data_IF_468046340227
#
_entry.id   IF_468046340227
#
_cell.length_a   1.000
_cell.length_b   1.000
_cell.length_c   1.000
_cell.angle_alpha   90.00
_cell.angle_beta   90.00
_cell.angle_gamma   90.00
#
_symmetry.space_group_name_H-M   'P 1'
#
loop_
_entity.id
_entity.type
_entity.pdbx_description
1 polymer ?
#
# COMPACT_ATOMS: atom_id res chain seq x y z
N UNK A 1 2.14 -12.87 23.47
CA UNK A 1 2.16 -13.34 22.28
C UNK A 1 0.96 -13.88 22.30
N UNK A 2 -0.16 -13.62 21.34
CA UNK A 2 -1.09 -14.68 21.04
C UNK A 2 -1.28 -16.29 20.92
N UNK A 3 -2.38 -17.07 21.32
CA UNK A 3 -1.96 -18.54 20.82
C UNK A 3 -2.55 -18.89 19.40
N UNK A 4 -4.37 -17.89 19.12
CA UNK A 4 -4.59 -17.60 17.96
C UNK A 4 -5.03 -16.36 17.16
N UNK A 5 -5.41 -16.38 16.05
CA UNK A 5 -5.40 -15.25 15.52
C UNK A 5 -6.41 -15.33 14.03
N UNK A 6 -7.32 -14.74 13.87
CA UNK A 6 -8.07 -14.34 12.63
C UNK A 6 -7.10 -13.64 11.73
N UNK A 7 -7.28 -13.85 10.41
CA UNK A 7 -6.65 -13.81 9.00
C UNK A 7 -7.85 -12.83 8.35
N UNK A 8 -8.40 -11.56 8.70
CA UNK A 8 -9.40 -11.13 8.32
C UNK A 8 -8.94 -10.77 6.72
N UNK A 9 -8.90 -11.52 5.76
CA UNK A 9 -7.81 -10.61 4.23
C UNK A 9 -7.93 -12.47 3.58
N UNK A 10 -7.53 -12.07 2.74
CA UNK A 10 -7.28 -13.21 1.18
C UNK A 10 -6.22 -13.27 0.36
N UNK A 11 -5.73 -14.38 -0.67
CA UNK A 11 -4.78 -14.27 -1.46
C UNK A 11 -3.35 -14.41 -0.59
N UNK A 12 -2.61 -13.53 -1.23
CA UNK A 12 -0.92 -14.09 -1.53
C UNK A 12 -1.10 -13.21 0.33
N UNK A 13 -1.73 -12.05 0.65
CA UNK A 13 -1.32 -11.28 1.97
C UNK A 13 -1.91 -12.56 3.57
N UNK A 14 -2.98 -13.19 2.98
CA UNK A 14 -3.45 -14.02 3.94
C UNK A 14 -2.38 -14.77 3.78
N UNK A 15 -1.87 -16.03 3.07
CA UNK A 15 -0.53 -16.78 3.40
C UNK A 15 0.57 -15.79 3.93
N UNK A 16 0.85 -14.80 3.58
CA UNK A 16 1.69 -13.62 4.37
C UNK A 16 1.55 -14.06 5.43
N UNK A 17 0.53 -14.13 6.18
CA UNK A 17 0.49 -13.09 7.53
C UNK A 17 0.29 -14.96 8.38
N UNK A 18 -0.08 -15.98 7.55
CA UNK A 18 -0.41 -17.10 7.75
C UNK A 18 1.26 -17.93 8.14
N UNK A 19 2.16 -17.64 7.25
CA UNK A 19 3.60 -17.66 7.46
C UNK A 19 4.32 -17.29 8.64
N UNK A 20 3.55 -15.99 8.85
CA UNK A 20 4.44 -14.99 10.16
C UNK A 20 3.41 -15.21 11.53
N UNK A 21 2.40 -15.82 11.19
CA UNK A 21 2.07 -16.52 12.83
C UNK A 21 2.79 -17.66 12.69
N UNK A 22 3.45 -19.05 12.17
CA UNK A 22 3.44 -20.03 12.37
C UNK A 22 4.63 -20.12 12.58
N UNK A 23 5.60 -19.14 12.10
CA UNK A 23 6.96 -18.52 12.77
C UNK A 23 6.75 -18.39 14.09
N UNK A 24 6.06 -17.72 14.61
CA UNK A 24 5.81 -17.54 16.01
C UNK A 24 4.84 -18.41 16.44
N UNK A 25 4.77 -19.48 16.59
CA UNK A 25 4.30 -20.40 16.62
C UNK A 25 2.52 -20.15 17.20
N UNK A 26 2.08 -19.17 16.61
CA UNK A 26 0.29 -18.93 16.47
C UNK A 26 -0.65 -19.18 15.47
N UNK A 27 -1.55 -20.20 16.65
CA UNK A 27 -2.47 -20.68 15.83
C UNK A 27 -3.95 -19.91 14.83
N UNK A 28 -3.93 -20.48 13.61
CA UNK A 28 -4.42 -19.40 12.81
C UNK A 28 -5.88 -20.17 12.11
N UNK A 29 -6.78 -18.82 12.22
CA UNK A 29 -7.91 -19.05 11.72
C UNK A 29 -7.96 -18.20 10.22
N UNK A 30 -8.37 -19.04 8.76
CA UNK A 30 -8.77 -18.67 7.80
C UNK A 30 -10.15 -18.20 7.81
N UNK A 31 -10.22 -17.40 6.99
CA UNK A 31 -11.86 -16.47 6.71
C UNK A 31 -11.47 -16.82 5.32
N UNK A 32 -12.90 -16.99 4.32
CA UNK A 32 -12.88 -17.01 3.49
C UNK A 32 -14.37 -17.01 2.69
N UNK A 33 -14.58 -16.10 1.31
CA UNK A 33 -15.33 -16.32 0.74
C UNK A 33 -15.85 -17.72 0.17
N UNK A 34 -17.32 -17.82 -0.23
CA UNK A 34 -17.63 -19.64 -0.70
C UNK A 34 -16.75 -19.08 -2.21
N UNK A 35 -16.52 -18.69 -3.02
CA UNK A 35 -15.51 -18.54 -4.06
C UNK A 35 -14.08 -18.94 -3.59
N UNK A 36 -13.28 -18.21 -2.36
CA UNK A 36 -12.46 -18.86 -2.00
C UNK A 36 -11.81 -20.06 -1.09
N UNK A 37 -12.93 -20.71 -1.07
CA UNK A 37 -12.60 -22.46 -0.10
C UNK A 37 -11.39 -22.53 -0.71
N UNK A 38 -10.58 -23.05 -1.80
CA UNK A 38 -9.73 -23.36 -2.40
C UNK A 38 -8.29 -22.67 -2.48
N UNK A 39 -7.91 -21.58 -1.45
CA UNK A 39 -7.25 -20.84 -1.34
C UNK A 39 -6.32 -21.61 -0.57
N UNK A 40 -5.01 -21.38 -0.72
CA UNK A 40 -4.01 -22.00 0.00
C UNK A 40 -3.85 -21.70 1.19
N UNK A 41 -4.49 -20.48 1.80
CA UNK A 41 -3.90 -20.08 3.54
C UNK A 41 -5.52 -20.93 3.91
N UNK A 42 -6.43 -20.91 3.03
CA UNK A 42 -7.86 -21.49 3.46
C UNK A 42 -7.25 -22.90 3.63
N UNK A 43 -6.32 -23.96 3.27
CA UNK A 43 -6.59 -25.06 3.34
C UNK A 43 -4.76 -25.42 4.08
N UNK A 44 -4.45 -24.62 4.28
CA UNK A 44 -3.02 -24.38 5.20
C UNK A 44 -3.58 -24.06 6.89
N UNK A 45 -4.10 -23.01 7.29
CA UNK A 45 -4.86 -22.72 8.39
C UNK A 45 -5.25 -23.87 9.25
N UNK A 46 -5.42 -23.52 10.79
CA UNK A 46 -5.46 -24.54 11.94
C UNK A 46 -7.09 -24.82 11.54
N UNK A 47 -7.64 -23.80 11.37
CA UNK A 47 -9.23 -23.84 11.50
C UNK A 47 -9.65 -22.70 10.35
N UNK A 48 -10.74 -22.91 9.61
CA UNK A 48 -11.22 -22.35 8.61
C UNK A 48 -12.65 -21.96 8.26
N UNK A 49 -13.03 -20.82 8.15
CA UNK A 49 -14.83 -20.31 8.64
C UNK A 49 -15.05 -19.59 6.88
N UNK A 50 -16.18 -19.96 6.66
CA UNK A 50 -16.91 -19.72 5.16
C UNK A 50 -17.72 -18.12 6.29
N UNK A 51 -17.17 -16.93 5.36
CA UNK A 51 -17.82 -15.90 5.94
C UNK A 51 -19.29 -15.10 5.13
N UNK A 52 -19.25 -15.99 3.83
CA UNK A 52 -20.67 -15.25 2.98
C UNK A 52 -20.15 -16.00 1.55
N UNK A 53 -20.79 -15.30 0.78
CA UNK A 53 -21.02 -15.09 -0.74
C UNK A 53 -19.78 -14.85 -1.35
N UNK A 54 -19.67 -14.86 -2.47
CA UNK A 54 -18.50 -14.06 -3.56
C UNK A 54 -18.25 -12.66 -3.52
N UNK A 55 -19.23 -12.41 -2.96
CA UNK A 55 -19.21 -10.48 -3.39
C UNK A 55 -18.93 -9.91 -2.02
N UNK A 56 -17.54 -9.02 -1.99
CA UNK A 56 -17.02 -8.60 -0.91
C UNK A 56 -18.03 -7.90 0.40
N UNK A 57 -18.78 -7.08 -0.27
CA UNK A 57 -19.79 -6.59 0.83
C UNK A 57 -20.31 -7.40 2.04
N UNK A 58 -20.56 -9.09 1.51
CA UNK A 58 -21.23 -9.68 2.08
C UNK A 58 -20.73 -10.98 2.26
N UNK A 59 -18.81 -10.10 2.46
CA UNK A 59 -17.83 -11.46 3.56
C UNK A 59 -16.81 -10.72 3.33
N UNK A 60 -15.92 -10.44 2.86
CA UNK A 60 -14.87 -9.97 3.71
C UNK A 60 -14.88 -8.25 4.08
N UNK A 61 -15.63 -7.24 3.52
CA UNK A 61 -16.74 -5.88 4.12
C UNK A 61 -17.32 -6.29 4.96
N UNK A 62 -17.91 -7.71 5.72
CA UNK A 62 -19.13 -7.75 6.38
C UNK A 62 -18.25 -7.65 8.00
N UNK A 63 -18.30 -6.81 8.33
CA UNK A 63 -17.53 -6.98 9.89
C UNK A 63 -18.30 -7.76 11.19
N UNK A 64 -19.82 -7.62 11.24
CA UNK A 64 -20.34 -8.49 11.92
C UNK A 64 -20.05 -10.18 11.35
N UNK A 65 -19.73 -10.80 10.35
CA UNK A 65 -19.53 -11.83 10.18
C UNK A 65 -17.71 -12.17 10.67
N UNK A 66 -16.98 -11.32 10.20
CA UNK A 66 -15.71 -11.51 10.53
C UNK A 66 -15.57 -11.24 12.53
N UNK A 67 -16.06 -10.68 13.14
CA UNK A 67 -16.04 -10.89 14.28
C UNK A 67 -16.45 -12.24 14.79
N UNK A 68 -17.58 -12.38 14.78
CA UNK A 68 -18.32 -14.19 14.48
C UNK A 68 -17.44 -15.13 14.34
N UNK A 69 -16.57 -15.04 13.33
CA UNK A 69 -16.07 -15.83 13.34
C UNK A 69 -14.02 -16.02 14.17
N UNK A 70 -14.21 -14.78 14.69
CA UNK A 70 -13.34 -14.65 15.71
C UNK A 70 -13.97 -15.72 17.17
N UNK A 71 -15.09 -15.16 17.36
CA UNK A 71 -16.03 -15.62 18.78
C UNK A 71 -15.65 -16.91 18.76
N UNK A 72 -16.28 -17.71 17.76
CA UNK A 72 -16.58 -18.75 17.12
C UNK A 72 -15.85 -19.87 17.47
N UNK A 73 -13.80 -19.16 17.32
CA UNK A 73 -12.76 -19.80 17.04
C UNK A 73 -12.18 -19.98 18.16
N UNK A 74 -12.45 -18.91 19.26
CA UNK A 74 -12.12 -18.27 20.39
C UNK A 74 -10.66 -17.54 19.78
N UNK A 75 -10.27 -17.04 18.69
CA UNK A 75 -9.39 -16.20 18.78
C UNK A 75 -9.00 -14.95 19.29
N UNK A 76 -8.02 -14.65 19.92
CA UNK A 76 -7.57 -13.36 20.54
C UNK A 76 -7.38 -11.90 19.89
N UNK A 77 -6.62 -12.55 18.69
CA UNK A 77 -6.59 -11.33 17.72
C UNK A 77 -7.23 -11.02 16.11
N UNK A 78 -7.41 -10.34 15.31
CA UNK A 78 -7.61 -10.15 14.00
C UNK A 78 -6.57 -9.56 13.32
N UNK A 79 -6.18 -9.83 12.23
CA UNK A 79 -4.90 -9.26 11.64
C UNK A 79 -5.67 -8.81 10.03
N UNK A 80 -6.12 -7.22 9.59
CA UNK A 80 -6.49 -7.08 8.52
C UNK A 80 -6.22 -7.42 6.88
N UNK A 81 -4.53 -7.49 7.59
CA UNK A 81 -3.58 -7.17 5.96
C UNK A 81 -3.59 -6.19 5.30
N UNK A 82 -3.84 -6.18 4.19
CA UNK A 82 -3.76 -4.98 3.20
C UNK A 82 -5.57 -4.83 2.36
N UNK A 83 -5.79 -3.69 2.08
CA UNK A 83 -7.24 -3.52 1.48
C UNK A 83 -8.27 -3.89 2.61
N UNK A 84 -9.54 -4.00 2.08
CA UNK A 84 -10.48 -4.43 2.55
C UNK A 84 -10.89 -3.13 4.01
N UNK A 85 -10.75 -4.16 4.65
CA UNK A 85 -11.18 -3.19 5.97
C UNK A 85 -10.34 -3.10 6.73
N UNK A 86 -8.70 -3.09 6.27
CA UNK A 86 -7.32 -2.66 7.24
C UNK A 86 -7.27 -1.59 7.29
N UNK A 87 -7.93 -0.60 6.85
CA UNK A 87 -7.91 1.12 6.97
C UNK A 87 -9.40 1.55 7.46
N UNK A 88 -10.25 0.59 7.86
CA UNK A 88 -11.38 1.28 8.35
C UNK A 88 -11.52 1.54 9.83
N UNK A 89 -11.82 2.51 10.37
CA UNK A 89 -11.83 2.74 11.91
C UNK A 89 -13.29 2.29 12.40
N UNK A 90 -13.70 2.57 12.03
CA UNK A 90 -14.92 1.46 12.58
C UNK A 90 -15.16 -0.16 13.11
N UNK A 91 -14.01 -0.69 11.69
CA UNK A 91 -13.71 -1.99 12.31
C UNK A 91 -13.08 -2.16 13.12
N UNK A 92 -11.76 -1.58 13.23
CA UNK A 92 -10.50 -1.19 14.61
C UNK A 92 -11.41 -1.02 15.90
N UNK A 93 -12.37 -0.06 15.85
CA UNK A 93 -12.93 -0.16 17.04
C UNK A 93 -13.87 -0.95 17.44
N UNK A 94 -14.85 -1.72 16.48
CA UNK A 94 -15.45 -2.78 16.80
C UNK A 94 -14.93 -4.56 17.10
N UNK A 95 -13.97 -4.42 16.32
CA UNK A 95 -13.04 -5.50 16.94
C UNK A 95 -12.62 -5.07 18.55
N UNK A 96 -12.06 -3.85 18.82
CA UNK A 96 -12.13 -4.10 20.42
C UNK A 96 -13.18 -3.86 20.89
N UNK A 97 -14.17 -3.15 20.75
CA UNK A 97 -15.16 -3.20 21.56
C UNK A 97 -15.91 -4.82 21.74
N UNK A 98 -15.50 -5.73 21.29
CA UNK A 98 -16.03 -7.15 21.45
C UNK A 98 -14.91 -7.96 21.71
N UNK A 99 -13.89 -7.45 22.28
CA UNK A 99 -12.78 -8.23 23.44
C UNK A 99 -11.48 -8.48 22.51
N UNK A 100 -11.33 -8.39 21.45
CA UNK A 100 -10.09 -8.78 20.40
C UNK A 100 -9.18 -7.35 20.38
N UNK A 101 -7.39 -8.10 20.28
CA UNK A 101 -6.80 -7.04 19.40
C UNK A 101 -6.98 -6.95 17.97
N UNK A 102 -7.05 -6.02 17.88
CA UNK A 102 -6.83 -5.51 16.15
C UNK A 102 -5.32 -5.12 15.85
N UNK A 103 -4.95 -5.98 15.00
CA UNK A 103 -3.41 -6.09 14.64
C UNK A 103 -2.95 -4.47 13.61
N UNK A 104 -3.11 -3.47 14.25
CA UNK A 104 -2.94 -2.43 13.93
C UNK A 104 -2.75 -1.26 14.47
N UNK A 105 -3.32 0.00 13.74
CA UNK A 105 -3.08 1.13 15.03
C UNK A 105 -4.71 1.53 15.38
N UNK A 106 -4.60 2.57 16.14
CA UNK A 106 -6.22 2.90 17.01
C UNK A 106 -7.05 3.45 15.84
N UNK A 107 -8.16 3.22 16.28
CA UNK A 107 -9.28 3.42 15.36
C UNK A 107 -9.45 5.42 14.70
N UNK A 108 -8.69 6.25 16.13
CA UNK A 108 -8.69 7.76 15.76
C UNK A 108 -7.56 8.17 15.08
N UNK A 109 -6.43 7.45 14.93
CA UNK A 109 -5.56 7.31 13.73
C UNK A 109 -5.68 7.27 12.91
N UNK A 110 -6.42 5.69 12.49
CA UNK A 110 -7.06 5.80 11.10
C UNK A 110 -8.18 6.83 10.65
N UNK A 111 -8.82 7.20 11.46
CA UNK A 111 -9.45 7.90 10.97
C UNK A 111 -9.21 9.40 10.91
N UNK A 112 -7.69 10.07 11.66
CA UNK A 112 -7.43 10.96 11.53
C UNK A 112 -6.40 11.21 9.79
N UNK A 113 -5.99 10.00 9.71
CA UNK A 113 -4.89 9.66 8.65
C UNK A 113 -6.02 9.31 7.16
N UNK A 114 -7.25 8.97 7.29
CA UNK A 114 -8.18 8.69 6.45
C UNK A 114 -8.74 10.19 5.75
N UNK A 115 -8.98 11.25 6.74
CA UNK A 115 -9.29 12.75 6.29
C UNK A 115 -7.31 13.35 5.42
N UNK A 116 -7.59 13.52 4.31
CA UNK A 116 -6.44 14.45 3.56
C UNK A 116 -6.00 15.56 4.73
N UNK A 117 -7.02 16.30 4.98
CA UNK A 117 -6.89 17.60 5.85
C UNK A 117 -6.57 17.56 7.03
N UNK A 118 -7.18 16.65 8.13
CA UNK A 118 -6.65 16.80 9.10
C UNK A 118 -5.62 15.81 8.87
N UNK A 119 -5.02 14.77 8.43
CA UNK A 119 -3.56 14.21 8.12
C UNK A 119 -2.46 15.17 7.73
N UNK A 120 -2.92 16.14 6.56
CA UNK A 120 -2.65 17.31 6.64
C UNK A 120 -1.53 17.95 7.61
N UNK A 121 -2.27 18.58 8.61
CA UNK A 121 -2.97 19.48 9.58
C UNK A 121 -2.01 18.47 10.22
N UNK A 122 -2.05 17.08 10.72
CA UNK A 122 -1.12 16.47 11.56
C UNK A 122 0.69 16.72 11.30
N UNK A 123 0.39 16.39 9.75
CA UNK A 123 2.03 16.30 9.05
C UNK A 123 2.45 17.34 9.56
N UNK A 124 2.27 18.70 9.22
CA UNK A 124 2.77 20.05 9.31
C UNK A 124 3.12 20.27 10.89
N UNK A 125 2.38 20.08 11.57
CA UNK A 125 2.10 20.15 12.59
C UNK A 125 4.02 19.03 13.56
N UNK A 126 4.11 17.80 12.66
CA UNK A 126 4.83 17.03 13.39
C UNK A 126 6.25 17.37 12.44
N UNK A 127 6.03 18.75 11.86
CA UNK A 127 7.13 18.95 10.93
C UNK A 127 7.46 18.81 9.62
N UNK A 128 6.74 17.31 9.22
CA UNK A 128 6.91 17.04 7.30
C UNK A 128 6.48 17.72 6.91
N UNK A 129 7.68 17.83 5.77
CA UNK A 129 6.76 18.75 4.12
C UNK A 129 5.61 18.26 3.57
N UNK A 130 4.86 19.04 3.63
CA UNK A 130 3.29 19.31 3.21
C UNK A 130 3.43 20.09 1.62
N UNK A 131 2.62 19.02 0.48
CA UNK A 131 2.26 20.05 -0.62
C UNK A 131 1.99 21.39 -0.67
N UNK A 132 2.52 22.91 -1.12
CA UNK A 132 2.32 23.92 -0.72
C UNK A 132 0.75 24.13 -0.71
N UNK A 133 0.06 24.53 -0.18
CA UNK A 133 -1.92 24.60 -0.54
C UNK A 133 -2.38 25.21 1.11
N UNK A 134 -3.82 25.42 0.63
CA UNK A 134 -4.49 25.96 1.55
C UNK A 134 -4.53 25.21 2.83
N UNK A 135 -4.85 24.12 3.03
CA UNK A 135 -4.72 22.88 4.29
C UNK A 135 -6.07 23.21 4.87
N UNK A 136 -7.14 23.73 4.22
CA UNK A 136 -8.82 24.00 4.50
C UNK A 136 -9.41 23.70 3.36
N UNK A 137 -10.75 23.59 3.55
CA UNK A 137 -12.23 23.13 3.08
C UNK A 137 -12.29 24.35 1.70
N UNK A 138 -12.11 24.29 0.53
CA UNK A 138 -12.52 25.77 -0.44
C UNK A 138 -13.88 26.08 -0.38
N UNK A 139 -14.20 27.48 0.29
CA UNK A 139 -15.63 27.82 0.28
C UNK A 139 -16.17 28.30 -0.98
N UNK A 140 -17.39 28.86 -0.71
CA UNK A 140 -18.22 29.42 -1.99
C UNK A 140 -17.84 30.66 -2.61
N UNK A 141 -16.88 31.40 -1.75
CA UNK A 141 -16.65 32.82 -2.53
C UNK A 141 -15.64 32.57 -3.47
N UNK A 142 -16.03 32.90 -4.51
CA UNK A 142 -14.88 33.14 -5.57
C UNK A 142 -13.74 33.24 -5.75
N UNK A 143 -14.27 34.63 -5.11
CA UNK A 143 -12.72 35.71 -4.91
C UNK A 143 -11.94 35.23 -4.01
N UNK A 144 -12.18 34.92 -3.11
CA UNK A 144 -11.09 33.86 -2.03
C UNK A 144 -10.36 32.55 -2.26
N UNK A 145 -10.91 32.04 -3.41
CA UNK A 145 -10.38 31.35 -3.94
C UNK A 145 -9.71 31.11 -4.88
N UNK A 146 -9.67 32.29 -5.74
CA UNK A 146 -9.12 32.69 -6.88
C UNK A 146 -7.49 33.77 -6.24
N UNK A 147 -8.19 34.43 -5.13
CA UNK A 147 -6.78 34.78 -4.17
C UNK A 147 -5.74 33.80 -3.98
N UNK A 148 -6.13 32.78 -3.24
CA UNK A 148 -5.64 31.23 -2.57
C UNK A 148 -4.97 30.41 -3.98
N UNK A 149 -5.82 30.50 -4.98
CA UNK A 149 -5.02 30.06 -6.31
C UNK A 149 -3.70 30.99 -6.38
N UNK A 150 -3.74 32.24 -6.52
CA UNK A 150 -2.33 32.87 -6.78
C UNK A 150 -1.62 32.55 -6.05
N UNK A 151 -1.84 32.80 -4.62
CA UNK A 151 -0.87 32.77 -4.05
C UNK A 151 -0.30 31.10 -3.92
N UNK A 152 -0.80 30.30 -3.80
CA UNK A 152 -0.15 29.05 -4.44
C UNK A 152 0.79 29.15 -5.55
N UNK A 153 0.41 29.69 -6.60
CA UNK A 153 0.54 29.82 -7.92
C UNK A 153 0.34 28.75 -9.04
N UNK A 154 -0.04 29.08 -10.00
CA UNK A 154 -0.32 27.85 -11.22
C UNK A 154 0.48 27.39 -11.86
N UNK A 155 0.90 25.81 -12.22
CA UNK A 155 -0.49 24.89 -12.03
C UNK A 155 -0.78 24.52 -10.76
N UNK A 156 -2.33 24.41 -10.35
CA UNK A 156 -2.55 23.99 -9.12
C UNK A 156 -3.45 22.80 -9.39
N UNK A 157 -3.92 21.68 -8.13
CA UNK A 157 -4.11 20.77 -8.44
C UNK A 157 -5.44 21.01 -7.63
N UNK A 158 -7.46 20.48 -7.67
CA UNK A 158 -8.41 20.50 -6.49
C UNK A 158 -8.38 18.75 -6.27
N UNK A 159 -8.57 18.77 -5.15
CA UNK A 159 -8.22 17.45 -4.42
C UNK A 159 -9.89 17.34 -3.64
N UNK A 160 -10.58 15.76 -3.65
CA UNK A 160 -11.49 15.59 -2.85
C UNK A 160 -11.04 15.48 -1.18
N UNK A 161 -11.52 16.05 -0.11
CA UNK A 161 -10.40 15.40 1.38
C UNK A 161 -11.21 14.16 1.65
N UNK A 162 -12.02 13.35 0.89
CA UNK A 162 -12.58 12.39 1.82
C UNK A 162 -12.29 10.97 -0.02
N UNK A 163 -11.11 11.39 -0.96
CA UNK A 163 -11.00 10.86 -2.39
C UNK A 163 -9.57 10.49 -1.64
N UNK A 164 -9.60 9.14 -3.00
CA UNK A 164 -8.42 8.11 -2.72
C UNK A 164 -8.49 7.47 -4.00
N UNK A 165 -7.27 6.92 -4.75
CA UNK A 165 -7.23 6.11 -6.23
C UNK A 165 -7.42 6.87 -7.74
N UNK A 166 -6.50 7.93 -6.86
CA UNK A 166 -6.41 9.35 -8.32
C UNK A 166 -8.00 9.52 -8.48
N UNK A 167 -9.25 9.43 -7.55
CA UNK A 167 -11.04 10.04 -8.06
C UNK A 167 -10.77 11.44 -7.46
N UNK A 168 -11.58 11.89 -7.85
CA UNK A 168 -12.23 13.40 -7.19
C UNK A 168 -10.97 13.99 -7.16
N UNK A 169 -10.09 14.15 -8.16
CA UNK A 169 -9.05 15.43 -8.39
C UNK A 169 -9.05 15.72 -10.04
N UNK A 170 -8.27 17.25 -10.50
CA UNK A 170 -8.63 18.40 -11.73
C UNK A 170 -7.41 18.83 -11.17
N UNK A 171 -6.49 19.04 -12.02
CA UNK A 171 -5.91 19.90 -11.86
C UNK A 171 -6.18 21.40 -13.00
N UNK A 172 -5.60 22.48 -12.51
CA UNK A 172 -5.81 23.81 -13.07
C UNK A 172 -4.85 24.10 -13.52
N UNK A 173 -4.62 24.69 -14.62
CA UNK A 173 -3.80 25.40 -15.40
C UNK A 173 -3.40 27.34 -15.59
N UNK A 174 -4.67 27.21 -15.71
CA UNK A 174 -5.31 29.03 -15.70
C UNK A 174 -6.37 29.15 -14.49
N UNK A 175 -6.23 30.82 -14.50
CA UNK A 175 -7.77 30.89 -13.56
C UNK A 175 -8.89 30.61 -13.96
N UNK A 176 -8.81 30.92 -15.47
CA UNK A 176 -10.41 31.12 -16.15
C UNK A 176 -11.35 29.44 -16.09
N UNK A 177 -10.35 28.37 -15.59
CA UNK A 177 -11.05 27.39 -15.60
C UNK A 177 -10.75 26.97 -14.01
N UNK A 178 -10.33 27.70 -12.94
CA UNK A 178 -10.68 27.35 -11.67
C UNK A 178 -12.03 27.30 -11.27
N UNK A 179 -12.90 28.42 -11.49
CA UNK A 179 -14.49 27.94 -10.08
C UNK A 179 -15.46 27.05 -11.14
N UNK A 180 -14.86 26.77 -12.32
CA UNK A 180 -15.99 25.48 -12.70
C UNK A 180 -14.94 24.51 -12.08
N UNK A 181 -13.27 24.35 -12.50
CA UNK A 181 -13.00 23.27 -12.03
C UNK A 181 -13.22 22.72 -10.08
N UNK A 182 -13.38 23.63 -9.45
CA UNK A 182 -14.00 23.75 -7.63
C UNK A 182 -15.29 22.84 -8.36
N UNK A 183 -16.52 23.59 -9.04
CA UNK A 183 -18.09 23.11 -8.81
C UNK A 183 -17.92 21.48 -9.32
N UNK A 184 -16.82 21.48 -10.19
CA UNK A 184 -17.05 19.98 -10.85
C UNK A 184 -16.81 18.79 -10.05
N UNK A 185 -15.68 19.59 -9.35
CA UNK A 185 -14.66 18.51 -8.20
C UNK A 185 -15.42 18.06 -6.97
N UNK A 186 -16.04 19.50 -6.21
CA UNK A 186 -17.09 18.87 -5.42
C UNK A 186 -18.56 18.35 -5.62
N UNK A 187 -19.15 18.20 -6.61
CA UNK A 187 -20.04 17.29 -7.11
C UNK A 187 -19.50 15.99 -7.50
N UNK A 188 -18.53 15.95 -7.99
CA UNK A 188 -17.56 14.39 -8.09
C UNK A 188 -17.47 13.78 -7.07
N UNK A 189 -17.43 14.58 -5.58
CA UNK A 189 -16.60 14.17 -4.88
C UNK A 189 -18.26 13.96 -3.60
N UNK A 190 -19.28 14.44 -3.84
CA UNK A 190 -20.60 14.40 -3.46
C UNK A 190 -20.92 12.90 -3.50
N UNK A 191 -20.72 12.65 -4.84
CA UNK A 191 -21.44 11.78 -5.64
C UNK A 191 -20.59 10.43 -5.16
N UNK A 192 -19.35 10.06 -5.64
CA UNK A 192 -18.46 9.01 -5.12
C UNK A 192 -18.44 8.63 -3.65
N UNK A 193 -17.65 9.82 -3.00
CA UNK A 193 -17.34 9.75 -1.54
C UNK A 193 -18.29 10.35 -0.42
N UNK A 194 -19.48 10.52 -1.03
CA UNK A 194 -20.45 11.33 0.45
C UNK A 194 -20.24 12.60 0.57
N UNK A 195 -18.97 13.13 0.31
CA UNK A 195 -18.37 14.08 0.77
C UNK A 195 -17.74 15.14 -0.01
N UNK A 196 -18.47 16.16 -0.32
CA UNK A 196 -18.52 17.29 -1.01
C UNK A 196 -17.28 18.32 -0.88
N UNK A 197 -16.79 18.11 -0.18
CA UNK A 197 -15.76 18.73 0.72
C UNK A 197 -13.97 18.52 -0.55
N UNK A 198 -13.50 20.38 -0.83
CA UNK A 198 -12.65 19.90 -1.81
C UNK A 198 -11.74 21.03 -1.34
N UNK A 199 -10.31 20.79 -1.50
CA UNK A 199 -9.21 21.66 -1.10
C UNK A 199 -8.73 22.08 -2.17
N UNK A 200 -7.27 22.79 -2.25
CA UNK A 200 -6.38 23.09 -3.49
C UNK A 200 -4.76 23.21 -2.79
N UNK A 201 -4.25 22.76 -3.69
CA UNK A 201 -2.52 22.35 -3.58
C UNK A 201 -2.06 22.81 -4.76
N UNK A 202 -0.45 22.77 -4.70
CA UNK A 202 0.51 22.55 -5.96
C UNK A 202 0.16 21.70 -6.58
N UNK A 203 -0.03 21.76 -8.11
CA UNK A 203 0.15 20.88 -8.80
C UNK A 203 2.00 20.59 -9.27
N UNK A 204 2.48 19.58 -8.80
CA UNK A 204 3.98 18.95 -9.16
C UNK A 204 3.58 18.25 -10.46
N UNK A 205 4.81 18.89 -11.50
CA UNK A 205 4.58 18.33 -13.16
C UNK A 205 5.38 16.75 -13.06
N UNK A 206 6.53 16.93 -12.77
CA UNK A 206 7.27 15.81 -12.78
C UNK A 206 7.89 14.92 -11.38
N UNK A 207 6.64 14.93 -10.65
CA UNK A 207 7.42 13.90 -9.47
C UNK A 207 7.53 12.40 -9.36
N UNK A 208 8.43 12.21 -7.89
CA UNK A 208 8.36 10.69 -8.31
C UNK A 208 7.30 10.62 -6.81
N UNK A 209 7.25 9.06 -6.60
CA UNK A 209 6.20 8.73 -5.65
C UNK A 209 7.25 7.97 -4.70
N UNK A 210 7.79 8.26 -3.69
CA UNK A 210 8.93 7.95 -2.49
C UNK A 210 8.13 7.66 -1.66
N UNK A 211 7.97 6.59 -1.02
CA UNK A 211 7.16 6.26 0.32
C UNK A 211 8.24 6.17 1.53
N UNK A 212 7.88 6.18 3.03
CA UNK A 212 9.00 5.45 4.26
C UNK A 212 8.19 4.59 4.76
N UNK A 213 8.67 3.58 5.16
CA UNK A 213 7.87 2.84 5.49
C UNK A 213 8.33 2.72 7.34
N UNK A 214 7.86 2.64 8.42
CA UNK A 214 7.28 2.85 9.86
C UNK A 214 6.96 1.80 10.10
N UNK A 215 7.83 1.82 11.71
CA UNK A 215 6.97 0.75 12.79
C UNK A 215 7.24 1.42 14.06
N UNK A 216 6.38 1.72 15.00
CA UNK A 216 6.05 2.01 16.25
C UNK A 216 5.47 1.10 17.28
N UNK A 217 5.95 1.18 18.45
CA UNK A 217 5.35 0.37 19.59
C UNK A 217 4.55 1.13 20.17
N UNK A 218 4.36 0.73 21.51
CA UNK A 218 2.99 1.08 22.69
C UNK A 218 3.56 1.76 23.90
N UNK A 219 5.50 1.86 23.49
CA UNK A 219 6.41 2.20 24.63
C UNK A 219 7.01 3.35 24.07
N UNK A 220 6.76 4.06 22.88
CA UNK A 220 7.04 4.83 22.74
C UNK A 220 8.80 5.18 21.72
N UNK A 221 8.58 3.98 21.11
CA UNK A 221 9.42 3.63 20.09
C UNK A 221 9.23 3.57 18.97
N UNK A 222 9.56 4.56 17.55
CA UNK A 222 9.26 4.32 16.60
C UNK A 222 10.74 3.96 15.39
N UNK A 223 10.74 3.87 14.64
CA UNK A 223 11.65 3.37 13.61
C UNK A 223 11.32 3.55 12.63
N UNK A 224 11.99 3.84 11.19
CA UNK A 224 11.70 4.16 9.43
C UNK A 224 12.89 3.23 9.63
N UNK A 225 12.37 1.92 8.15
CA UNK A 225 13.32 0.84 7.44
C UNK A 225 13.49 1.61 6.14
N UNK A 226 13.99 2.81 5.94
CA UNK A 226 14.29 3.18 4.74
C UNK A 226 12.62 3.98 3.74
N UNK A 227 13.06 3.87 2.46
CA UNK A 227 12.25 4.09 1.80
C UNK A 227 12.45 3.56 0.41
N UNK A 228 10.81 3.49 -0.52
CA UNK A 228 10.51 2.86 -1.44
C UNK A 228 10.92 3.67 -2.45
N UNK A 229 10.84 3.89 -3.94
CA UNK A 229 10.94 4.09 -5.02
C UNK A 229 9.43 3.41 -5.58
N UNK A 230 7.88 3.66 -5.93
CA UNK A 230 6.96 3.24 -5.96
C UNK A 230 6.41 4.78 -6.95
N UNK A 231 7.50 4.66 -8.73
CA UNK A 231 7.01 5.63 -9.52
C UNK A 231 6.70 5.10 -10.69
N UNK A 232 6.98 3.63 -11.04
CA UNK A 232 6.58 2.89 -11.80
C UNK A 232 4.83 2.64 -11.72
N UNK A 233 4.21 3.30 -12.07
CA UNK A 233 2.97 3.13 -11.80
C UNK A 233 2.07 3.27 -13.05
N UNK A 234 0.88 2.89 -13.28
CA UNK A 234 -0.13 3.03 -14.22
C UNK A 234 -1.91 3.56 -13.83
N UNK A 235 -2.05 4.06 -14.41
CA UNK A 235 -3.31 5.13 -13.39
C UNK A 235 -3.20 5.00 -12.02
N UNK A 236 -2.09 5.35 -11.71
CA UNK A 236 -1.91 5.31 -10.32
C UNK A 236 -1.86 4.27 -9.11
N UNK A 237 -2.17 2.93 -9.87
CA UNK A 237 -1.80 1.75 -9.64
C UNK A 237 -0.15 1.61 -10.16
N UNK A 238 0.35 1.26 -8.65
CA UNK A 238 1.93 1.13 -8.69
C UNK A 238 1.99 -0.68 -9.28
N UNK A 239 2.96 -0.85 -10.34
CA UNK A 239 3.47 -1.97 -10.88
C UNK A 239 4.95 -2.48 -10.38
N UNK A 240 5.51 -1.11 -10.34
CA UNK A 240 6.81 -2.10 -10.15
C UNK A 240 7.73 -1.09 -9.20
N UNK A 241 7.70 -1.68 -8.01
CA UNK A 241 8.40 -0.90 -6.63
C UNK A 241 9.90 -1.15 -6.29
N UNK A 242 10.53 -0.33 -5.66
CA UNK A 242 12.12 -0.98 -5.58
C UNK A 242 12.88 0.17 -4.21
N UNK A 243 13.52 -1.07 -3.35
CA UNK A 243 14.13 -0.24 -2.48
C UNK A 243 15.63 -0.75 -2.02
N UNK A 244 16.45 0.18 -1.38
CA UNK A 244 16.09 1.44 -1.54
C UNK A 244 15.87 2.05 -3.28
N UNK A 245 15.41 3.35 -2.77
CA UNK A 245 15.26 4.66 -4.26
C UNK A 245 16.11 5.12 -4.36
N UNK A 246 16.01 5.09 -5.85
CA UNK A 246 17.64 5.47 -6.67
C UNK A 246 17.84 7.03 -6.46
N UNK A 247 18.70 7.57 -6.25
CA UNK A 247 18.66 8.98 -6.18
C UNK A 247 18.53 9.30 -4.81
N UNK A 248 17.93 8.82 -4.23
CA UNK A 248 17.73 9.29 -2.76
C UNK A 248 18.77 9.13 -1.94
N UNK A 249 20.10 10.51 -1.48
CA UNK A 249 21.11 10.37 -0.30
C UNK A 249 20.69 9.49 1.05
N UNK A 250 21.21 9.48 1.26
CA UNK A 250 21.69 8.80 3.06
C UNK A 250 21.05 10.50 3.80
N UNK A 251 21.56 10.92 3.74
CA UNK A 251 21.48 12.65 4.34
C UNK A 251 19.69 12.94 4.27
N UNK A 252 19.02 12.97 2.64
CA UNK A 252 17.53 13.27 2.85
C UNK A 252 16.88 11.82 3.25
N UNK A 253 17.29 10.44 3.29
CA UNK A 253 16.51 9.62 3.84
C UNK A 253 16.20 9.63 5.63
N UNK A 254 18.02 9.90 6.34
CA UNK A 254 17.75 10.35 7.52
C UNK A 254 16.92 11.36 8.12
N UNK A 255 16.48 12.58 7.26
CA UNK A 255 16.13 13.88 7.42
C UNK A 255 14.65 13.22 7.43
N UNK A 256 14.26 12.86 6.44
CA UNK A 256 12.61 12.40 6.35
C UNK A 256 12.28 11.15 6.94
N UNK A 257 12.99 10.05 7.33
CA UNK A 257 12.54 8.89 7.92
C UNK A 257 12.80 9.66 9.17
N UNK A 258 13.03 10.24 10.06
CA UNK A 258 12.99 10.52 11.48
C UNK A 258 12.28 11.70 11.89
N UNK A 259 11.59 12.30 10.68
CA UNK A 259 10.87 12.75 11.06
C UNK A 259 8.86 12.10 10.90
N UNK A 260 9.42 11.21 9.94
CA UNK A 260 7.89 10.08 9.99
C UNK A 260 8.33 9.50 11.29
N UNK A 261 9.32 8.89 11.98
CA UNK A 261 9.27 7.66 13.00
C UNK A 261 8.88 8.67 14.30
N UNK A 262 9.13 10.10 14.32
CA UNK A 262 8.85 11.03 15.09
C UNK A 262 7.60 11.33 15.28
N UNK A 263 6.48 11.73 14.49
CA UNK A 263 5.62 11.96 13.72
C UNK A 263 4.33 10.72 14.49
N UNK A 264 5.14 9.35 14.22
CA UNK A 264 4.52 8.38 15.34
C UNK A 264 4.38 8.18 16.64
N UNK A 265 5.66 8.95 16.49
CA UNK A 265 5.73 8.86 18.62
C UNK A 265 4.53 9.35 18.80
N UNK A 266 4.59 10.91 18.36
CA UNK A 266 3.54 12.15 18.86
C UNK A 266 2.42 11.81 18.67
N UNK A 267 1.90 11.05 17.91
CA UNK A 267 0.55 10.10 17.35
C UNK A 267 0.43 9.20 18.33
N UNK A 268 0.93 8.77 18.64
CA UNK A 268 1.24 6.90 19.59
C UNK A 268 0.30 6.14 18.61
N UNK A 269 1.30 6.21 17.16
CA UNK A 269 1.03 5.36 16.54
C UNK A 269 1.42 3.94 16.50
N UNK A 270 0.52 2.81 15.73
CA UNK A 270 0.93 1.51 16.51
C UNK A 270 0.78 0.47 15.41
N UNK A 271 1.83 -0.52 15.23
CA UNK A 271 2.56 -0.91 13.83
C UNK A 271 2.98 -0.82 12.86
N UNK A 272 2.69 -1.54 11.90
CA UNK A 272 3.56 -1.09 10.73
C UNK A 272 2.39 0.33 9.64
N UNK A 273 3.32 1.55 9.37
CA UNK A 273 2.66 2.19 8.67
C UNK A 273 4.04 2.91 7.62
N UNK A 274 2.89 3.32 6.50
CA UNK A 274 4.08 4.42 5.60
C UNK A 274 2.99 5.19 5.02
N UNK A 275 4.14 6.32 5.42
CA UNK A 275 4.17 7.89 4.91
C UNK A 275 4.20 7.83 3.17
N UNK A 276 3.61 8.36 2.30
CA UNK A 276 3.58 8.46 0.89
C UNK A 276 3.69 9.81 0.35
N UNK A 277 4.98 10.32 -0.23
CA UNK A 277 5.65 11.88 -0.84
C UNK A 277 5.64 11.28 -2.10
N UNK A 278 5.07 12.83 -2.75
CA UNK A 278 5.71 13.11 -4.01
C UNK A 278 7.26 13.59 -3.59
N UNK A 279 8.22 13.61 -4.75
CA UNK A 279 9.67 14.16 -4.72
C UNK A 279 9.61 14.57 -5.95
N UNK A 280 10.03 15.65 -5.58
CA UNK A 280 10.42 16.85 -6.97
C UNK A 280 11.25 17.92 -6.47
N UNK A 281 12.48 18.23 -7.10
CA UNK A 281 13.30 19.74 -6.83
C UNK A 281 14.16 19.11 -5.99
N UNK A 282 14.25 17.93 -5.73
CA UNK A 282 14.85 18.00 -3.98
C UNK A 282 14.42 17.63 -2.78
N UNK A 283 13.05 17.63 -3.07
CA UNK A 283 12.13 18.06 -2.12
C UNK A 283 11.14 16.73 -1.73
N UNK A 284 10.86 16.32 -0.59
CA UNK A 284 9.68 15.81 -0.14
C UNK A 284 8.49 16.75 0.30
N UNK A 285 7.30 15.98 -0.28
CA UNK A 285 5.97 16.68 -0.22
C UNK A 285 4.96 15.18 0.25
N UNK A 286 4.24 15.13 1.50
CA UNK A 286 3.68 14.35 1.87
C UNK A 286 2.11 14.36 1.01
N UNK A 287 1.63 13.08 0.67
CA UNK A 287 0.25 13.16 0.44
C UNK A 287 -0.37 12.37 1.17
N UNK A 288 0.14 11.63 1.77
CA UNK A 288 -0.97 10.56 2.60
C UNK A 288 -0.38 9.36 3.61
N UNK A 289 -0.80 8.42 4.50
CA UNK A 289 -0.61 7.76 4.94
C UNK A 289 -1.07 6.83 5.07
N UNK A 290 -0.80 5.23 5.07
CA UNK A 290 -1.42 4.70 4.94
C UNK A 290 -1.05 3.29 6.59
N UNK A 291 -2.20 3.41 7.14
CA UNK A 291 -2.22 3.08 8.16
C UNK A 291 -1.79 1.31 8.17
N UNK A 292 -1.38 0.86 7.63
CA UNK A 292 -1.16 -1.27 7.75
C UNK A 292 0.12 -1.37 6.54
N UNK A 293 0.27 -2.33 6.63
CA UNK A 293 1.43 -3.11 5.68
C UNK A 293 0.76 -2.63 4.58
N UNK A 294 2.10 -2.44 3.40
CA UNK A 294 1.92 -2.80 1.85
C UNK A 294 1.39 -3.87 1.17
N UNK A 295 1.13 -3.90 -0.03
CA UNK A 295 2.03 -4.70 -0.57
C UNK A 295 3.24 -5.25 -1.08
N UNK A 296 3.82 -3.81 -1.12
CA UNK A 296 5.21 -3.60 -1.73
C UNK A 296 6.50 -3.74 0.05
N UNK A 297 5.55 -4.29 0.75
CA UNK A 297 6.82 -4.53 2.28
C UNK A 297 7.82 -5.21 1.74
N UNK A 298 8.13 -6.30 0.78
CA UNK A 298 8.72 -7.11 0.57
C UNK A 298 10.30 -6.77 0.18
N UNK A 299 10.52 -5.25 -0.79
CA UNK A 299 11.48 -5.25 -0.60
C UNK A 299 11.80 -4.60 0.15
N UNK A 300 11.78 -3.51 1.15
CA UNK A 300 12.11 -3.42 2.65
C UNK A 300 12.19 -4.63 3.47
N UNK A 301 11.86 -5.54 3.67
CA UNK A 301 12.41 -6.51 4.70
C UNK A 301 13.27 -7.30 3.77
N UNK A 302 13.51 -6.97 2.40
CA UNK A 302 14.69 -7.85 1.46
C UNK A 302 16.06 -7.15 1.88
N UNK A 303 15.83 -5.99 1.86
CA UNK A 303 16.95 -4.90 1.86
C UNK A 303 17.41 -4.62 3.64
N UNK A 304 16.70 -4.98 4.30
CA UNK A 304 16.60 -4.50 5.67
C UNK A 304 16.79 -5.73 6.82
N UNK A 305 16.49 -7.06 6.22
CA UNK A 305 16.37 -8.88 6.97
C UNK A 305 15.52 -8.15 8.21
N UNK A 306 14.31 -7.10 7.85
CA UNK A 306 13.30 -7.35 8.95
C UNK A 306 11.89 -7.72 8.18
N UNK A 307 11.28 -8.64 9.13
CA UNK A 307 10.19 -8.97 9.27
C UNK A 307 8.75 -8.35 9.51
N UNK A 308 8.72 -7.63 8.67
CA UNK A 308 7.73 -6.79 9.37
C UNK A 308 6.05 -6.79 9.41
N UNK A 309 6.00 -7.85 8.82
CA UNK A 309 4.41 -8.53 9.58
C UNK A 309 4.55 -9.13 10.59
N UNK A 310 6.04 -9.98 10.89
CA UNK A 310 5.82 -10.73 12.70
C UNK A 310 6.07 -9.17 13.37
N UNK A 311 6.87 -8.36 12.90
CA UNK A 311 6.70 -7.52 13.86
C UNK A 311 5.38 -7.00 14.37
N UNK A 312 4.54 -6.22 13.33
CA UNK A 312 3.21 -6.13 13.46
C UNK A 312 2.46 -7.21 14.73
N UNK A 313 2.79 -8.25 14.62
CA UNK A 313 2.01 -9.44 15.70
C UNK A 313 3.04 -8.75 17.11
N UNK A 314 4.43 -8.98 17.03
CA UNK A 314 5.06 -8.75 18.02
C UNK A 314 4.39 -7.46 19.06
N UNK A 315 4.02 -6.39 18.03
CA UNK A 315 3.65 -4.92 18.21
C UNK A 315 1.96 -5.21 19.13
N UNK A 316 1.27 -5.74 18.59
CA UNK A 316 0.20 -5.65 18.47
C UNK A 316 -0.43 -6.76 19.53
N UNK A 317 0.62 -7.92 20.32
CA UNK A 317 0.53 -8.31 21.40
C UNK A 317 1.25 -7.64 22.48
N UNK A 318 2.16 -6.44 22.64
CA UNK A 318 2.32 -5.17 23.51
C UNK A 318 4.04 -5.51 23.92
N UNK A 319 4.63 -6.29 22.92
CA UNK A 319 6.17 -6.19 23.33
C UNK A 319 6.35 -5.17 22.46
N UNK A 320 7.66 -4.74 22.87
CA UNK A 320 8.47 -3.23 22.38
C UNK A 320 9.21 -3.84 21.19
N UNK A 321 9.25 -2.75 20.39
CA UNK A 321 10.46 -3.10 19.18
C UNK A 321 11.88 -3.66 19.71
N UNK A 322 12.44 -5.12 19.19
CA UNK A 322 13.63 -5.41 19.55
C UNK A 322 14.75 -4.72 18.80
N UNK A 323 14.57 -3.84 18.41
CA UNK A 323 15.81 -2.67 18.06
C UNK A 323 15.74 -1.84 17.90
N UNK A 324 16.94 -0.80 17.65
CA UNK A 324 16.70 0.70 17.77
C UNK A 324 17.03 1.07 16.46
N UNK A 325 16.60 2.51 16.03
CA UNK A 325 17.16 2.79 14.66
C UNK A 325 18.62 2.69 13.87
N UNK A 326 19.49 2.41 14.91
CA UNK A 326 21.19 2.48 15.12
C UNK A 326 21.38 0.84 14.22
N UNK A 327 20.24 -0.05 14.79
CA UNK A 327 20.69 -1.41 13.86
C UNK A 327 20.13 -1.90 12.94
N UNK A 328 19.36 -0.48 11.99
CA UNK A 328 18.72 -0.61 10.31
C UNK A 328 19.58 -0.24 9.80
N UNK A 329 20.09 -1.49 8.48
CA UNK A 329 21.34 -1.39 8.11
C UNK A 329 20.62 -1.88 6.38
N UNK A 330 20.40 -0.97 5.56
CA UNK A 330 20.02 -1.28 4.32
C UNK A 330 21.31 -2.45 3.25
N UNK A 331 21.31 -3.19 2.86
CA UNK A 331 22.31 -3.75 2.38
C UNK A 331 21.62 -4.30 0.95
N UNK A 332 22.40 -3.82 0.23
CA UNK A 332 21.69 -4.36 -1.52
C UNK A 332 20.75 -3.37 -2.24
N UNK A 333 19.85 -4.54 -3.27
CA UNK A 333 19.06 -3.65 -3.69
C UNK A 333 17.88 -4.63 -4.06
N UNK A 334 16.84 -4.24 -3.61
CA UNK A 334 15.29 -5.55 -4.22
C UNK A 334 14.25 -4.41 -4.76
N UNK A 335 13.98 -5.37 -5.74
CA UNK A 335 12.69 -4.56 -6.63
C UNK A 335 11.56 -6.00 -6.37
N UNK A 336 10.64 -5.29 -6.34
CA UNK A 336 9.38 -6.30 -6.61
C UNK A 336 8.25 -6.06 -7.97
N UNK A 337 8.22 -6.57 -8.60
CA UNK A 337 6.81 -6.74 -10.20
C UNK A 337 5.89 -7.37 -9.11
N UNK A 338 4.41 -6.87 -9.69
CA UNK A 338 3.02 -6.80 -9.10
C UNK A 338 2.94 -8.00 -10.51
N UNK A 339 2.47 -8.89 -10.18
CA UNK A 339 2.17 -9.91 -10.93
C UNK A 339 0.03 -10.18 -10.78
N UNK A 340 -0.26 -10.02 -12.09
CA UNK A 340 -1.82 -9.53 -12.45
C UNK A 340 -2.13 -10.47 -13.23
N UNK A 341 -3.87 -10.65 -13.01
CA UNK A 341 -4.42 -11.96 -13.77
C UNK A 341 -5.22 -10.51 -15.20
N UNK A 342 -4.39 -10.34 -15.69
CA UNK A 342 -4.55 -9.32 -16.78
C UNK A 342 -4.40 -9.34 -18.39
N UNK A 343 -5.06 -9.24 -19.60
CA UNK A 343 -4.30 -9.04 -20.82
C UNK A 343 -2.97 -8.06 -20.82
N UNK A 344 -2.15 -8.40 -20.86
CA UNK A 344 -0.94 -7.19 -21.35
C UNK A 344 -0.87 -6.01 -22.00
N UNK A 345 -2.00 -6.15 -23.21
CA UNK A 345 -2.28 -4.92 -23.86
C UNK A 345 -3.37 -4.11 -23.53
N UNK A 346 -4.82 -4.72 -23.21
CA UNK A 346 -5.61 -3.64 -22.91
C UNK A 346 -6.34 -3.44 -21.06
N UNK A 347 -5.08 -4.23 -20.41
CA UNK A 347 -4.92 -4.23 -19.17
C UNK A 347 -6.37 -4.57 -18.18
N UNK A 348 -6.93 -5.25 -19.23
CA UNK A 348 -8.47 -6.14 -18.66
C UNK A 348 -8.49 -7.30 -18.24
N UNK A 349 -8.91 -7.14 -16.42
CA UNK A 349 -8.67 -8.57 -16.13
C UNK A 349 -9.40 -9.80 -16.87
N UNK A 350 -8.65 -10.76 -16.83
CA UNK A 350 -8.51 -11.96 -17.18
C UNK A 350 -8.65 -13.39 -16.18
N UNK A 351 -9.71 -13.26 -15.62
CA UNK A 351 -10.19 -14.43 -14.70
C UNK A 351 -9.79 -15.90 -15.26
N UNK A 352 -9.91 -16.78 -14.62
CA UNK A 352 -9.89 -18.29 -15.17
C UNK A 352 -9.08 -19.12 -14.49
N UNK A 353 -8.53 -20.54 -15.01
CA UNK A 353 -8.15 -21.22 -14.64
C UNK A 353 -6.73 -21.70 -15.33
N UNK A 354 -5.62 -21.83 -13.68
CA UNK A 354 -4.29 -21.48 -14.12
C UNK A 354 -4.05 -23.09 -14.12
N UNK A 355 -3.73 -23.47 -16.17
CA UNK A 355 -3.04 -24.94 -15.99
C UNK A 355 -1.96 -25.27 -15.77
N UNK A 356 -0.60 -24.55 -15.93
CA UNK A 356 0.45 -24.43 -15.34
C UNK A 356 0.95 -23.38 -14.79
N UNK A 357 1.28 -23.41 -13.50
CA UNK A 357 2.65 -22.63 -13.18
C UNK A 357 3.99 -23.34 -12.28
N UNK A 358 4.88 -22.68 -13.08
CA UNK A 358 6.31 -22.36 -12.28
C UNK A 358 6.86 -21.48 -11.75
N UNK A 359 7.04 -21.66 -10.39
CA UNK A 359 7.44 -20.19 -9.91
C UNK A 359 9.26 -20.24 -9.79
N UNK A 360 9.77 -19.50 -10.27
CA UNK A 360 11.06 -19.16 -10.16
C UNK A 360 11.87 -19.08 -9.27
N UNK A 361 13.21 -19.37 -9.36
CA UNK A 361 14.43 -19.60 -8.14
C UNK A 361 15.55 -19.28 -7.80
N UNK A 362 16.38 -19.67 -7.45
CA UNK A 362 17.55 -18.89 -7.17
C UNK A 362 17.93 -18.45 -6.05
N UNK A 363 19.32 -17.65 -5.82
CA UNK A 363 19.99 -16.62 -4.64
C UNK A 363 18.70 -15.67 -4.84
N UNK A 364 18.20 -14.15 -3.81
CA UNK A 364 17.94 -13.46 -3.45
C UNK A 364 16.08 -13.36 -4.52
N UNK A 365 15.71 -14.42 -4.79
CA UNK A 365 14.65 -14.54 -5.77
C UNK A 365 13.61 -15.25 -4.64
N UNK A 366 12.67 -14.10 -4.18
CA UNK A 366 11.28 -14.15 -3.47
C UNK A 366 9.94 -14.26 -4.23
N UNK A 367 8.73 -15.33 -3.93
CA UNK A 367 7.88 -14.98 -4.92
C UNK A 367 6.71 -15.62 -4.08
N UNK A 368 5.76 -14.18 -3.62
CA UNK A 368 4.93 -14.13 -2.58
C UNK A 368 3.62 -14.45 -3.68
N UNK A 369 2.90 -15.46 -3.20
CA UNK A 369 1.96 -15.83 -4.49
C UNK A 369 0.63 -16.99 -3.34
N UNK A 370 -0.55 -16.99 -4.49
CA UNK A 370 -1.66 -18.10 -3.38
C UNK A 370 -1.62 -19.05 -4.54
N UNK A 371 -1.51 -18.80 -6.09
CA UNK A 371 -1.76 -19.38 -6.70
C UNK A 371 -1.10 -21.06 -6.89
N UNK A 372 -1.71 -21.72 -7.46
CA UNK A 372 -1.05 -23.26 -7.88
C UNK A 372 -1.67 -24.13 -9.45
N UNK A 373 -1.06 -24.74 -9.49
CA UNK A 373 -1.81 -25.50 -10.85
C UNK A 373 -3.33 -26.43 -10.42
N UNK A 374 -4.23 -25.94 -11.29
CA UNK A 374 -5.26 -25.92 -11.38
C UNK A 374 -6.10 -25.13 -10.39
N UNK A 375 -5.71 -23.46 -9.29
CA UNK A 375 -6.30 -22.85 -9.09
C UNK A 375 -7.62 -21.82 -10.30
N UNK A 376 -7.89 -21.58 -9.98
CA UNK A 376 -9.29 -20.67 -10.75
C UNK A 376 -9.21 -19.69 -9.93
N UNK A 377 -8.72 -18.22 -10.52
CA UNK A 377 -8.54 -16.85 -10.57
C UNK A 377 -10.11 -16.59 -10.92
N UNK A 378 -10.60 -16.17 -9.39
CA UNK A 378 -12.33 -15.24 -9.25
C UNK A 378 -11.99 -14.35 -10.04
N UNK A 379 -13.15 -13.85 -10.67
CA UNK A 379 -13.80 -12.47 -11.00
C UNK A 379 -13.98 -11.09 -10.93
N UNK A 380 -14.54 -11.48 -8.39
CA UNK A 380 -14.96 -10.95 -7.94
C UNK A 380 -13.91 -9.92 -6.97
N UNK A 381 -12.86 -10.25 -7.05
CA UNK A 381 -11.71 -9.38 -6.90
C UNK A 381 -10.97 -8.72 -7.40
N UNK A 382 -9.30 -7.99 -6.73
CA UNK A 382 -8.53 -7.38 -7.98
C UNK A 382 -7.84 -8.27 -8.48
N UNK A 383 -6.75 -8.38 -9.48
CA UNK A 383 -6.00 -9.34 -10.41
C UNK A 383 -5.37 -9.49 -10.21
N UNK A 384 -4.96 -8.95 -9.08
CA UNK A 384 -3.44 -9.22 -8.61
C UNK A 384 -3.34 -10.73 -7.65
N UNK A 385 -2.48 -11.82 -8.40
CA UNK A 385 -2.11 -12.96 -8.19
C UNK A 385 -0.86 -13.81 -7.43
N UNK A 386 0.15 -12.34 -7.53
CA UNK A 386 1.27 -12.60 -6.49
C UNK A 386 2.08 -11.53 -7.04
N UNK A 387 3.48 -11.51 -6.33
CA UNK A 387 4.72 -10.17 -6.63
C UNK A 387 5.96 -11.01 -6.72
N UNK A 388 6.55 -11.24 -7.03
CA UNK A 388 7.98 -11.69 -7.55
C UNK A 388 8.47 -10.49 -7.52
N UNK A 389 9.70 -11.21 -6.22
CA UNK A 389 10.68 -9.73 -5.33
C UNK A 389 12.34 -10.46 -5.73
N UNK A 390 13.21 -9.90 -6.60
CA UNK A 390 14.06 -9.93 -6.46
C UNK A 390 15.29 -9.45 -5.84
N UNK A 391 16.07 -9.47 -5.22
CA UNK A 391 17.48 -8.95 -4.32
C UNK A 391 18.68 -9.05 -5.20
N UNK A 392 19.91 -8.01 -4.85
CA UNK A 392 20.75 -7.86 -5.60
C UNK A 392 21.84 -7.02 -4.45
N UNK A 393 22.80 -7.35 -4.48
CA UNK A 393 24.14 -7.29 -4.06
C UNK A 393 24.10 -5.23 -4.34
N UNK A 394 23.41 -5.04 -5.68
CA UNK A 394 23.73 -3.70 -6.23
C UNK A 394 22.22 -3.51 -6.78
N UNK A 395 21.63 -2.38 -7.59
CA UNK A 395 20.28 -2.58 -8.50
C UNK A 395 20.67 -3.14 -9.96
N UNK A 396 21.78 -3.17 -10.38
CA UNK A 396 21.94 -3.86 -11.58
C UNK A 396 22.03 -5.28 -11.42
N UNK A 397 22.34 -5.91 -10.49
CA UNK A 397 22.52 -7.56 -10.19
C UNK A 397 21.24 -7.54 -9.84
N UNK A 398 20.17 -6.70 -9.07
CA UNK A 398 18.55 -6.58 -8.82
C UNK A 398 17.85 -7.25 -10.46
N UNK A 399 17.89 -5.75 -11.09
CA UNK A 399 17.58 -6.03 -12.30
C UNK A 399 17.82 -7.37 -13.05
N UNK A 400 18.94 -7.87 -13.31
CA UNK A 400 19.40 -9.28 -14.22
C UNK A 400 18.94 -10.09 -13.49
N UNK A 401 18.53 -10.30 -12.05
CA UNK A 401 17.83 -11.38 -11.23
C UNK A 401 16.59 -11.27 -11.81
N UNK A 402 16.06 -10.09 -11.55
CA UNK A 402 14.66 -10.07 -12.26
C UNK A 402 14.27 -10.49 -13.43
N UNK A 403 15.09 -10.13 -14.07
CA UNK A 403 14.76 -10.74 -15.79
C UNK A 403 15.06 -12.04 -15.87
N UNK A 404 15.83 -12.48 -15.20
CA UNK A 404 15.91 -14.31 -15.32
C UNK A 404 15.00 -14.87 -14.64
N UNK A 405 14.38 -14.32 -13.52
CA UNK A 405 13.26 -14.86 -12.50
C UNK A 405 12.07 -14.33 -13.81
N UNK A 406 11.67 -13.37 -13.94
CA UNK A 406 10.64 -13.37 -15.01
C UNK A 406 10.50 -14.08 -16.30
N UNK A 407 12.02 -14.44 -17.06
CA UNK A 407 11.89 -15.05 -18.31
C UNK A 407 11.77 -16.95 -17.88
N UNK A 408 12.20 -17.17 -16.58
CA UNK A 408 11.79 -18.24 -15.99
C UNK A 408 10.32 -18.75 -15.83
N UNK A 409 9.40 -17.57 -14.98
CA UNK A 409 8.17 -18.07 -14.88
C UNK A 409 6.97 -18.20 -15.87
N UNK A 410 6.34 -19.22 -15.13
CA UNK A 410 5.31 -19.67 -16.31
C UNK A 410 3.89 -19.60 -15.25
N UNK A 411 3.05 -19.11 -16.40
CA UNK A 411 1.77 -18.99 -16.16
C UNK A 411 0.61 -19.10 -17.06
N UNK A 412 0.38 -20.43 -17.08
CA UNK A 412 -0.50 -20.60 -18.27
C UNK A 412 -2.34 -20.92 -18.16
N UNK A 413 -2.77 -21.04 -18.87
CA UNK A 413 -4.49 -20.74 -18.69
C UNK A 413 -5.01 -19.70 -18.67
N UNK A 414 -4.32 -18.48 -18.46
CA UNK A 414 -4.70 -17.28 -18.41
C UNK A 414 -4.28 -16.59 -18.87
N UNK A 415 -4.02 -14.78 -19.24
CA UNK A 415 -3.06 -14.09 -19.36
C UNK A 415 -2.77 -13.02 -18.48
N UNK A 416 -1.29 -12.26 -18.16
CA UNK A 416 -0.66 -11.74 -17.05
C UNK A 416 -0.45 -11.20 -17.45
N UNK A 417 0.49 -9.83 -16.71
CA UNK A 417 0.78 -8.69 -17.10
C UNK A 417 2.49 -8.96 -16.74
N UNK A 418 3.30 -9.96 -16.79
CA UNK A 418 4.56 -10.88 -17.18
C UNK A 418 5.35 -9.68 -18.43
N UNK A 419 4.16 -10.12 -19.56
CA UNK A 419 4.84 -9.18 -20.39
C UNK A 419 5.67 -7.98 -20.52
N UNK A 420 4.64 -7.15 -20.01
CA UNK A 420 5.06 -5.99 -19.76
C UNK A 420 6.09 -5.53 -18.57
N UNK A 421 6.19 -6.22 -17.25
CA UNK A 421 7.59 -6.13 -16.78
C UNK A 421 8.31 -6.79 -17.03
N UNK A 422 8.40 -7.94 -17.80
CA UNK A 422 9.73 -8.25 -18.85
C UNK A 422 10.24 -7.00 -20.20
N UNK A 423 9.01 -6.21 -20.27
CA UNK A 423 9.78 -4.97 -20.63
C UNK A 423 10.14 -3.79 -20.13
N UNK A 424 9.78 -3.79 -18.65
CA UNK A 424 10.41 -2.54 -17.93
C UNK A 424 11.41 -2.95 -17.06
N UNK A 425 11.95 -4.49 -16.88
CA UNK A 425 12.97 -4.94 -16.70
C UNK A 425 14.14 -4.55 -18.40
N UNK A 426 13.74 -4.95 -19.21
CA UNK A 426 14.14 -4.78 -20.11
C UNK A 426 14.74 -2.87 -21.26
N UNK A 427 14.19 -2.13 -20.14
CA UNK A 427 14.26 -0.44 -20.50
C UNK A 427 15.42 -0.11 -19.93
N UNK A 428 16.26 0.40 -20.80
CA UNK A 428 17.33 1.33 -20.68
C UNK A 428 16.79 2.67 -19.53
N UNK A 429 15.76 3.37 -19.44
CA UNK A 429 15.28 4.28 -19.03
C UNK A 429 15.03 3.79 -17.49
N UNK A 430 14.38 2.62 -17.37
CA UNK A 430 13.95 2.11 -16.02
C UNK A 430 15.50 2.01 -15.30
N UNK A 431 16.42 1.36 -16.26
CA UNK A 431 17.80 0.86 -15.88
C UNK A 431 18.35 2.00 -15.13
N UNK A 432 18.18 3.33 -15.47
CA UNK A 432 19.45 4.07 -15.21
C UNK A 432 18.43 4.97 -13.78
N UNK A 433 16.82 4.47 -13.62
CA UNK A 433 16.34 4.80 -12.21
C UNK A 433 15.99 6.48 -12.50
N UNK A 434 15.54 6.53 -11.26
CA UNK A 434 14.86 8.06 -11.42
C UNK A 434 13.82 8.47 -11.96
N UNK A 435 13.02 7.77 -12.92
CA UNK A 435 11.78 7.86 -13.80
C UNK A 435 10.17 7.69 -12.88
N UNK A 436 9.90 9.69 -13.42
CA UNK A 436 8.45 9.80 -12.38
C UNK A 436 7.53 9.43 -12.89
N UNK A 437 5.96 9.39 -12.26
CA UNK A 437 5.35 8.73 -11.89
C UNK A 437 4.28 8.71 -13.43
N UNK A 438 4.50 9.68 -14.76
CA UNK A 438 3.71 9.73 -15.46
C UNK A 438 4.92 8.72 -16.70
N UNK A 439 6.12 8.17 -16.38
CA UNK A 439 6.97 7.86 -17.51
C UNK A 439 6.45 6.41 -17.95
N UNK A 440 6.00 5.20 -17.31
CA UNK A 440 5.31 4.38 -17.87
C UNK A 440 3.88 4.67 -18.26
N UNK A 441 3.17 5.72 -18.23
CA UNK A 441 1.77 5.81 -19.00
C UNK A 441 2.59 6.41 -20.62
N UNK A 442 3.31 7.41 -20.27
CA UNK A 442 3.58 8.22 -21.97
C UNK A 442 4.72 6.64 -22.37
N UNK A 443 5.29 5.74 -22.07
CA UNK A 443 5.83 4.72 -22.67
C UNK A 443 5.28 4.02 -23.29
N UNK A 444 3.73 3.92 -22.82
CA UNK A 444 2.51 2.52 -23.12
C UNK A 444 1.62 3.97 -24.05
N UNK A 445 1.79 4.84 -24.29
CA UNK A 445 0.94 5.91 -24.99
C UNK A 445 -0.09 5.97 -24.76
N UNK A 446 -0.26 6.16 -23.49
CA UNK A 446 -1.55 6.38 -22.64
C UNK A 446 -1.49 8.19 -22.11
N UNK A 447 -2.53 8.66 -22.74
CA UNK A 447 -2.30 10.29 -22.66
C UNK A 447 -3.63 10.51 -21.95
#
# INVERSE_FOLDING_TARGET
MFDKLVIANRGEIALRILRACRELGIKTVAVYSSADRDLKHVRLADEAICIGPPASADSYLNIPALISAAEVTDAEAIHPGYGFLAESAEFSEKVKQSGFVFVGPEADTIRIMGDKIEAKKAMIASGIPCVPGNGEPLGDDNATNQKLAHEIGYPIIIKAAGGGGGRGMRTVHTEGALISSIALTKSEAGSFFCNPTVYMEKFLEDPRHIEIQVLSDAHGNAVHLGERDCSMQRRHQKVVEEAPAPGITEEQRKFIGERCAQACVDMGYLGAGTFEFLFENDEFYFIEMNTRVQVEHPVTEMVTGIDIVKEQLRIAAGEPLSFTQDDIVLRGHAIECRLNAEDPVTFMPCPGTIDIFHMPGGPGIRCETHIYNGYRVPPYYDSMIGKLIAHGDDRASAIARMRTALSEMVIDGIKTNIPLQQDIMADSAFAAGCQNIHYLEKKLGMN
#
